data_IF_495848623908
#
_entry.id   IF_495848623908
#
_cell.length_a   1.000
_cell.length_b   1.000
_cell.length_c   1.000
_cell.angle_alpha   90.00
_cell.angle_beta   90.00
_cell.angle_gamma   90.00
#
_symmetry.space_group_name_H-M   'P 1'
#
loop_
_entity.id
_entity.type
_entity.pdbx_description
1 polymer ?
#
# COMPACT_ATOMS: atom_id res chain seq x y z
N UNK A 1 32.61 -20.02 8.16
CA UNK A 1 31.16 -19.84 7.76
C UNK A 1 30.44 -19.02 8.07
N UNK A 2 29.93 -18.54 9.39
CA UNK A 2 28.75 -17.32 9.72
C UNK A 2 29.25 -16.36 9.47
N UNK A 3 30.57 -15.77 9.29
CA UNK A 3 31.23 -14.34 9.31
C UNK A 3 30.89 -13.89 7.61
N UNK A 4 31.70 -14.69 6.78
CA UNK A 4 31.66 -14.44 5.15
C UNK A 4 29.72 -14.26 4.59
N UNK A 5 28.90 -14.96 5.49
CA UNK A 5 27.32 -15.10 5.06
C UNK A 5 26.49 -13.86 6.14
N UNK A 6 27.54 -13.45 6.87
CA UNK A 6 27.08 -11.98 7.34
C UNK A 6 27.49 -10.94 6.71
N UNK A 7 28.77 -10.70 6.43
CA UNK A 7 29.20 -10.09 5.49
C UNK A 7 28.92 -10.12 4.10
N UNK A 8 28.37 -11.00 4.11
CA UNK A 8 27.48 -11.17 2.21
C UNK A 8 26.68 -10.35 2.34
N UNK A 9 25.63 -10.47 3.16
CA UNK A 9 24.27 -10.15 3.67
C UNK A 9 24.29 -8.23 4.19
N UNK A 10 25.36 -7.96 4.66
CA UNK A 10 25.89 -6.73 4.82
C UNK A 10 26.28 -5.89 3.21
N UNK A 11 26.53 -6.52 2.21
CA UNK A 11 26.89 -6.07 0.93
C UNK A 11 25.34 -6.05 0.32
N UNK A 12 24.69 -6.77 0.45
CA UNK A 12 23.09 -6.93 0.41
C UNK A 12 22.46 -5.66 0.49
N UNK A 13 22.40 -5.15 1.81
CA UNK A 13 21.18 -4.18 2.09
C UNK A 13 21.63 -3.22 1.33
N UNK A 14 22.97 -2.71 0.93
CA UNK A 14 23.67 -2.03 0.25
C UNK A 14 22.96 -1.55 -1.36
N UNK A 15 23.52 -3.12 -1.76
CA UNK A 15 22.35 -3.15 -2.94
C UNK A 15 21.28 -2.98 -3.07
N UNK A 16 20.35 -3.11 -2.47
CA UNK A 16 18.95 -2.72 -2.84
C UNK A 16 18.58 -1.54 -2.16
N UNK A 17 19.39 -0.57 -0.88
CA UNK A 17 19.69 1.08 -0.70
C UNK A 17 19.67 1.63 -2.29
N UNK A 18 20.97 1.02 -3.19
CA UNK A 18 21.16 2.26 -4.48
C UNK A 18 20.42 1.96 -5.20
N UNK A 19 19.85 0.59 -5.35
CA UNK A 19 18.80 0.68 -5.88
C UNK A 19 17.68 1.62 -6.34
N UNK A 20 16.86 1.35 -4.75
CA UNK A 20 16.14 2.43 -4.24
C UNK A 20 16.37 4.00 -4.82
N UNK A 21 17.64 4.43 -4.69
CA UNK A 21 18.31 5.96 -5.01
C UNK A 21 18.42 6.13 -6.19
N UNK A 22 18.16 5.13 -7.29
CA UNK A 22 18.28 5.09 -8.53
C UNK A 22 16.82 5.17 -9.22
N UNK A 23 15.83 4.58 -8.70
CA UNK A 23 14.51 4.60 -8.99
C UNK A 23 13.60 5.90 -8.09
N UNK A 24 14.68 6.16 -7.11
CA UNK A 24 14.09 7.93 -7.00
C UNK A 24 15.07 9.03 -8.12
N UNK A 25 15.85 8.68 -8.59
CA UNK A 25 16.89 9.31 -9.33
C UNK A 25 15.64 9.56 -10.74
N UNK A 26 15.41 8.02 -11.28
CA UNK A 26 14.40 7.85 -12.75
C UNK A 26 12.75 9.03 -11.96
N UNK A 27 12.56 8.44 -10.61
CA UNK A 27 10.89 9.11 -10.27
C UNK A 27 11.76 10.77 -10.44
N UNK A 28 12.39 11.35 -10.34
CA UNK A 28 12.49 12.97 -10.17
C UNK A 28 12.86 13.66 -12.09
N UNK A 29 13.68 12.97 -13.41
CA UNK A 29 13.18 12.66 -14.71
C UNK A 29 12.13 12.48 -14.85
N UNK A 30 10.91 11.55 -14.55
CA UNK A 30 9.91 11.49 -15.17
C UNK A 30 8.87 12.66 -14.91
N UNK A 31 9.12 13.18 -13.51
CA UNK A 31 8.59 14.20 -13.10
C UNK A 31 8.65 15.52 -13.76
N UNK A 32 10.06 15.92 -13.81
CA UNK A 32 10.63 17.06 -14.82
C UNK A 32 9.79 16.84 -16.14
N UNK A 33 9.79 15.34 -16.92
CA UNK A 33 9.41 15.63 -18.37
C UNK A 33 7.87 15.56 -18.20
N UNK A 34 7.25 15.49 -17.17
CA UNK A 34 5.59 15.77 -17.06
C UNK A 34 5.38 13.62 -17.38
N UNK A 35 5.44 12.65 -17.20
CA UNK A 35 5.21 11.83 -16.90
C UNK A 35 4.76 11.33 -15.69
N UNK A 36 4.09 12.23 -14.75
CA UNK A 36 3.41 12.15 -13.69
C UNK A 36 3.35 10.36 -13.16
N UNK A 37 2.65 9.79 -13.61
CA UNK A 37 2.46 8.34 -13.31
C UNK A 37 3.57 7.44 -13.76
N UNK A 38 4.35 7.74 -13.92
CA UNK A 38 5.58 7.11 -14.20
C UNK A 38 6.32 7.71 -13.03
N UNK A 39 6.55 8.67 -12.66
CA UNK A 39 7.54 9.57 -11.98
C UNK A 39 6.55 8.76 -10.25
N UNK A 40 5.39 8.60 -10.38
CA UNK A 40 4.28 8.27 -9.01
C UNK A 40 4.83 6.66 -8.60
N UNK A 41 4.92 6.08 -9.92
CA UNK A 41 4.92 4.53 -10.07
C UNK A 41 6.57 4.24 -9.30
N UNK A 42 8.12 5.09 -10.11
CA UNK A 42 8.88 5.02 -9.07
C UNK A 42 9.21 4.91 -7.69
N UNK A 43 8.45 6.39 -7.66
CA UNK A 43 8.89 6.58 -6.55
C UNK A 43 8.18 5.31 -5.27
N UNK A 44 7.01 4.92 -5.76
CA UNK A 44 6.76 4.07 -4.63
C UNK A 44 7.58 2.20 -4.90
N UNK A 45 8.13 2.32 -6.12
CA UNK A 45 9.67 1.15 -5.95
C UNK A 45 10.57 1.52 -5.17
N UNK A 46 11.26 2.87 -5.14
CA UNK A 46 12.25 2.87 -4.42
C UNK A 46 11.68 3.27 -3.21
N UNK A 47 10.40 3.15 -2.68
CA UNK A 47 10.39 3.17 -1.01
C UNK A 47 10.35 1.62 -1.04
N UNK A 48 9.85 0.99 -1.74
CA UNK A 48 9.55 -0.52 -1.75
C UNK A 48 10.80 -0.97 -1.32
N UNK A 49 12.02 -0.42 -2.01
CA UNK A 49 13.54 -1.41 -2.09
C UNK A 49 14.12 -0.52 -0.81
N UNK A 50 14.33 0.59 -0.06
CA UNK A 50 14.50 1.12 0.69
C UNK A 50 14.07 0.32 1.95
N UNK A 51 12.80 -0.47 2.21
CA UNK A 51 11.99 -0.44 3.20
C UNK A 51 13.29 -2.09 3.25
N UNK A 52 13.36 -2.82 1.80
CA UNK A 52 13.40 -3.97 1.84
C UNK A 52 15.13 -4.26 2.08
N UNK A 53 15.79 -2.61 1.87
CA UNK A 53 16.92 -2.59 2.50
C UNK A 53 17.43 -2.98 3.87
N UNK A 54 16.10 -2.05 4.79
CA UNK A 54 16.13 -2.25 5.96
C UNK A 54 15.81 -3.90 6.69
N UNK A 55 14.97 -4.45 5.78
CA UNK A 55 14.52 -6.04 6.16
C UNK A 55 16.27 -6.42 6.09
N UNK A 56 16.92 -6.68 5.24
CA UNK A 56 18.25 -7.32 4.98
C UNK A 56 19.37 -6.76 5.84
N UNK A 57 19.48 -5.22 6.55
CA UNK A 57 19.98 -4.99 6.74
C UNK A 57 20.08 -5.48 8.79
N UNK A 58 18.70 -5.50 8.63
CA UNK A 58 17.99 -6.41 10.47
C UNK A 58 18.53 -7.60 10.14
N UNK A 59 19.15 -8.19 8.82
CA UNK A 59 19.71 -9.61 8.79
C UNK A 59 18.80 -10.50 8.46
N UNK A 60 17.53 -10.08 8.52
CA UNK A 60 16.21 -10.84 7.62
C UNK A 60 16.42 -11.12 5.99
N UNK A 61 15.59 -11.85 5.54
CA UNK A 61 14.97 -12.14 4.27
C UNK A 61 14.16 -10.93 3.95
N UNK A 62 14.25 -10.12 2.79
CA UNK A 62 13.28 -9.55 2.41
C UNK A 62 11.93 -10.49 1.44
N UNK A 63 10.67 -10.31 2.29
CA UNK A 63 9.61 -11.25 1.61
C UNK A 63 9.08 -11.16 -0.01
N UNK A 64 8.79 -11.68 -0.61
CA UNK A 64 7.98 -11.25 -1.84
C UNK A 64 6.86 -11.16 -1.89
N UNK A 65 6.74 -9.64 -1.53
CA UNK A 65 5.85 -8.88 -1.20
C UNK A 65 6.42 -7.49 -1.93
N UNK A 66 5.60 -6.43 -2.09
CA UNK A 66 5.33 -4.98 -2.84
C UNK A 66 4.65 -3.94 -1.66
N UNK A 67 3.82 -4.24 -0.85
CA UNK A 67 2.87 -3.92 -0.49
C UNK A 67 3.67 -2.75 0.24
N UNK A 68 3.84 -1.17 0.78
CA UNK A 68 4.30 -0.62 1.19
C UNK A 68 4.38 -0.58 3.24
N UNK A 69 3.02 -0.73 3.17
CA UNK A 69 2.65 -0.89 4.99
C UNK A 69 2.95 -2.19 5.34
N UNK A 70 2.69 -3.04 4.86
CA UNK A 70 3.51 -4.62 4.95
C UNK A 70 4.57 -4.39 5.23
N UNK A 71 5.58 -4.38 4.51
CA UNK A 71 7.03 -3.62 4.75
C UNK A 71 7.25 -3.33 5.44
N UNK A 72 6.81 -1.77 5.81
CA UNK A 72 6.82 -0.79 7.20
C UNK A 72 6.44 -1.67 8.67
N UNK A 73 5.38 -2.39 8.54
CA UNK A 73 5.09 -3.24 9.71
C UNK A 73 6.19 -4.16 10.00
N UNK A 74 6.77 -4.82 9.16
CA UNK A 74 7.94 -5.72 8.88
C UNK A 74 9.12 -4.99 9.74
N UNK A 75 9.26 -3.82 8.96
CA UNK A 75 10.39 -2.80 9.37
C UNK A 75 10.28 -2.48 11.08
N UNK A 76 9.21 -2.30 11.36
CA UNK A 76 8.91 -1.70 12.67
C UNK A 76 8.99 -2.71 13.62
N UNK A 77 8.84 -4.16 13.44
CA UNK A 77 9.01 -5.31 13.99
C UNK A 77 10.52 -5.51 14.67
N UNK A 78 11.37 -5.44 13.33
CA UNK A 78 12.85 -5.48 13.63
C UNK A 78 13.63 -4.46 13.73
N UNK A 79 13.68 -3.10 13.56
CA UNK A 79 14.29 -2.40 13.31
C UNK A 79 14.50 -1.53 14.57
N UNK A 80 14.82 -1.54 15.69
CA UNK A 80 14.19 0.06 16.81
C UNK A 80 14.49 1.02 16.33
N UNK A 81 15.39 2.05 15.39
CA UNK A 81 15.45 2.99 15.04
C UNK A 81 14.33 3.23 14.26
N UNK A 82 13.91 2.46 13.28
CA UNK A 82 12.67 2.39 12.34
C UNK A 82 11.78 2.76 13.25
N UNK A 83 11.77 1.89 13.80
CA UNK A 83 10.48 1.95 14.96
C UNK A 83 10.25 3.14 15.31
N UNK A 84 10.93 3.96 15.94
CA UNK A 84 11.22 5.51 16.13
C UNK A 84 10.97 6.41 15.24
N UNK A 85 11.16 6.37 14.12
CA UNK A 85 11.21 6.99 13.07
C UNK A 85 9.84 6.86 12.49
N UNK A 86 8.89 8.25 12.35
CA UNK A 86 7.81 9.03 11.82
C UNK A 86 8.38 9.15 10.19
N UNK A 87 7.38 8.11 9.58
CA UNK A 87 7.43 8.25 7.91
C UNK A 87 5.96 8.45 7.55
N UNK A 88 6.23 9.44 6.60
CA UNK A 88 4.85 9.63 5.84
C UNK A 88 4.87 9.22 4.19
N UNK A 89 4.08 8.41 3.66
CA UNK A 89 3.54 7.59 2.91
C UNK A 89 2.67 6.89 2.43
N UNK A 90 1.45 7.61 3.08
CA UNK A 90 0.07 7.28 2.74
C UNK A 90 0.11 7.62 1.55
N UNK A 91 -0.01 8.57 0.97
CA UNK A 91 -0.59 9.33 -0.02
C UNK A 91 0.56 8.73 -1.30
N UNK A 92 1.68 8.59 -1.15
CA UNK A 92 2.39 7.88 -2.34
C UNK A 92 2.04 6.28 -2.38
N UNK A 93 1.53 5.43 -1.18
CA UNK A 93 1.03 4.51 -1.65
C UNK A 93 -0.11 4.09 -2.49
N UNK A 94 -1.22 5.30 -2.55
CA UNK A 94 -1.97 5.34 -3.63
C UNK A 94 -1.86 5.02 -4.79
N UNK A 95 -0.60 5.20 -5.37
CA UNK A 95 -0.38 5.44 -6.73
C UNK A 95 0.02 3.84 -6.90
N UNK A 96 0.08 2.97 -6.09
CA UNK A 96 0.47 1.70 -6.32
C UNK A 96 0.09 1.29 -7.77
N UNK A 97 -1.15 0.92 -7.66
CA UNK A 97 -2.37 0.26 -8.80
C UNK A 97 -2.81 1.74 -9.86
N UNK A 98 -2.95 2.80 -8.99
CA UNK A 98 -3.42 3.74 -10.00
C UNK A 98 -2.47 4.34 -10.88
N UNK A 99 -1.55 3.95 -10.79
CA UNK A 99 -0.33 4.01 -11.95
C UNK A 99 -0.17 3.55 -13.21
N UNK A 100 -0.69 2.46 -13.19
CA UNK A 100 -0.46 1.55 -14.03
C UNK A 100 -1.65 0.99 -14.45
N UNK A 101 -3.02 0.90 -13.86
CA UNK A 101 -4.15 0.23 -14.26
C UNK A 101 -5.40 0.59 -14.48
N UNK A 102 -5.39 0.93 -16.17
CA UNK A 102 -6.14 2.54 -16.63
C UNK A 102 -7.61 1.43 -16.06
N UNK A 103 -7.80 0.66 -16.39
CA UNK A 103 -9.42 0.01 -15.47
C UNK A 103 -9.90 0.11 -14.10
N UNK A 104 -8.68 0.39 -13.81
CA UNK A 104 -9.11 0.54 -11.95
C UNK A 104 -9.97 1.94 -11.53
N UNK A 105 -9.97 3.10 -12.59
CA UNK A 105 -9.81 4.21 -12.69
C UNK A 105 -11.81 4.56 -12.65
N UNK A 106 -12.34 5.45 -11.95
CA UNK A 106 -13.66 5.74 -12.56
C UNK A 106 -13.84 6.53 -14.05
N UNK A 107 -15.28 5.44 -14.57
CA UNK A 107 -15.48 5.90 -15.46
C UNK A 107 -14.45 5.34 -16.97
N UNK A 108 -13.61 4.98 -17.02
CA UNK A 108 -12.40 4.37 -18.17
C UNK A 108 -12.29 4.68 -19.05
N UNK A 109 -12.13 5.73 -18.94
CA UNK A 109 -12.08 6.71 -20.55
C UNK A 109 -10.75 7.34 -20.60
N UNK A 110 -10.06 7.51 -18.94
CA UNK A 110 -8.94 8.14 -18.95
C UNK A 110 -7.61 7.00 -18.32
N UNK A 111 -6.43 7.33 -18.91
CA UNK A 111 -4.97 6.57 -18.59
C UNK A 111 -4.63 7.16 -17.38
N UNK A 112 -3.93 6.37 -16.92
CA UNK A 112 -3.33 6.74 -15.43
C UNK A 112 -2.53 8.44 -15.86
N UNK A 113 -1.73 8.34 -17.14
CA UNK A 113 -1.08 9.34 -17.40
C UNK A 113 -2.00 10.91 -17.54
N UNK A 114 -3.19 10.38 -17.98
CA UNK A 114 -4.13 12.27 -18.13
C UNK A 114 -5.14 12.27 -16.69
N UNK A 115 -4.78 11.44 -15.50
CA UNK A 115 -5.29 11.63 -14.38
C UNK A 115 -4.57 12.02 -13.33
N UNK A 116 -3.11 11.61 -13.90
CA UNK A 116 -2.18 11.71 -12.32
C UNK A 116 -1.63 13.44 -12.85
N UNK A 117 -1.71 14.41 -12.01
CA UNK A 117 -1.56 15.47 -11.91
C UNK A 117 0.04 16.01 -11.48
N UNK A 118 0.44 17.00 -12.10
CA UNK A 118 2.04 17.25 -11.32
C UNK A 118 1.90 17.82 -9.70
N UNK A 119 1.14 18.23 -9.55
CA UNK A 119 0.96 18.66 -7.46
C UNK A 119 1.11 17.10 -7.03
N UNK A 120 0.30 16.15 -7.64
CA UNK A 120 0.25 14.98 -7.14
C UNK A 120 1.24 13.95 -7.11
N UNK A 121 2.01 14.09 -8.10
CA UNK A 121 3.28 13.58 -8.63
C UNK A 121 4.34 14.25 -7.56
N UNK A 122 4.21 15.75 -7.61
CA UNK A 122 5.28 16.45 -6.66
C UNK A 122 5.02 15.78 -5.09
N UNK A 123 4.47 15.99 -4.92
CA UNK A 123 3.63 15.29 -3.41
C UNK A 123 4.44 14.03 -3.06
N UNK A 124 4.32 12.94 -4.35
CA UNK A 124 4.38 11.72 -4.18
C UNK A 124 6.22 11.46 -3.97
N UNK A 125 6.46 12.64 -5.11
CA UNK A 125 7.84 12.48 -4.67
C UNK A 125 8.68 13.27 -3.31
N UNK A 126 7.81 14.01 -3.04
CA UNK A 126 8.93 14.33 -2.25
C UNK A 126 8.77 13.49 -1.16
N UNK A 127 7.31 12.73 -0.94
CA UNK A 127 7.20 11.85 0.37
C UNK A 127 8.52 10.33 0.11
N UNK A 128 8.65 10.05 -0.95
CA UNK A 128 9.56 9.16 -1.68
C UNK A 128 11.08 9.44 -1.30
N UNK A 129 11.47 10.61 -1.42
CA UNK A 129 12.50 11.58 -0.82
C UNK A 129 12.86 11.98 0.55
N UNK A 130 11.68 12.22 1.26
CA UNK A 130 12.04 12.38 2.27
C UNK A 130 12.08 10.91 3.27
N UNK A 131 11.60 9.80 2.65
CA UNK A 131 11.29 8.51 3.52
C UNK A 131 12.66 7.71 3.26
N UNK A 132 13.45 8.09 1.86
CA UNK A 132 14.93 7.34 1.64
C UNK A 132 15.77 7.91 2.77
N UNK A 133 16.01 9.48 2.51
CA UNK A 133 16.99 10.13 3.53
C UNK A 133 17.09 9.75 4.80
N UNK A 134 15.37 9.56 5.38
CA UNK A 134 15.30 9.09 6.83
C UNK A 134 16.39 7.72 6.84
N UNK A 135 15.72 6.26 5.82
CA UNK A 135 16.38 5.34 5.78
C UNK A 135 17.61 5.42 5.64
N UNK A 136 18.50 6.48 5.26
CA UNK A 136 20.20 6.10 5.08
C UNK A 136 20.57 6.93 6.27
N UNK A 137 19.51 7.64 7.26
CA UNK A 137 20.22 7.66 8.46
C UNK A 137 20.04 6.39 9.31
N UNK A 138 19.13 5.82 9.49
CA UNK A 138 18.32 4.73 9.70
C UNK A 138 19.77 3.60 9.70
N UNK A 139 20.42 3.40 8.26
CA UNK A 139 21.44 2.71 7.83
C UNK A 139 22.43 3.08 8.04
N UNK A 140 22.71 4.14 8.20
CA UNK A 140 24.82 4.70 8.63
C UNK A 140 24.70 4.37 10.54
N UNK A 141 23.74 4.26 11.25
CA UNK A 141 23.60 3.67 12.56
C UNK A 141 23.86 2.19 12.53
N UNK A 142 25.16 1.72 13.50
CA UNK A 142 25.25 0.55 13.70
C UNK A 142 23.86 -0.34 14.38
N UNK A 143 23.70 -1.36 13.72
CA UNK A 143 22.60 -2.35 14.37
C UNK A 143 23.26 -3.43 14.88
N UNK A 144 22.64 -3.53 16.46
CA UNK A 144 22.91 -4.81 17.06
C UNK A 144 22.30 -6.12 16.54
N UNK A 145 23.13 -7.21 16.17
CA UNK A 145 22.62 -7.84 15.61
C UNK A 145 21.14 -8.77 16.60
N UNK A 146 20.23 -8.86 15.95
CA UNK A 146 19.11 -9.51 16.17
C UNK A 146 18.96 -10.77 15.95
N UNK A 147 18.85 -11.25 16.84
CA UNK A 147 18.85 -12.82 16.66
C UNK A 147 17.00 -13.25 16.67
N UNK A 148 16.43 -12.70 15.75
CA UNK A 148 14.85 -12.64 15.46
C UNK A 148 14.83 -13.60 14.03
N UNK A 149 14.49 -14.96 14.27
CA UNK A 149 13.53 -15.99 13.14
C UNK A 149 12.34 -15.40 12.82
N UNK A 150 12.54 -14.28 11.07
CA UNK A 150 11.58 -13.49 11.27
C UNK A 150 10.67 -14.91 10.16
N UNK A 151 9.70 -15.76 10.28
CA UNK A 151 9.11 -16.21 9.69
C UNK A 151 7.31 -15.33 8.91
N UNK A 152 7.35 -16.13 7.98
CA UNK A 152 6.32 -15.41 6.94
C UNK A 152 5.07 -16.06 6.42
N UNK A 153 5.04 -17.42 7.71
CA UNK A 153 4.02 -18.38 7.18
C UNK A 153 2.60 -18.17 8.35
N UNK A 154 3.09 -17.15 9.47
CA UNK A 154 1.50 -16.74 10.20
C UNK A 154 0.95 -16.44 9.55
N UNK A 155 -0.34 -16.55 9.83
CA UNK A 155 -1.75 -16.70 9.45
C UNK A 155 -2.96 -15.51 10.49
N UNK A 156 -3.38 -15.15 9.54
CA UNK A 156 -4.60 -14.45 10.49
C UNK A 156 -5.50 -15.16 11.15
N UNK A 157 -5.94 -15.02 12.24
CA UNK A 157 -7.03 -15.77 13.08
C UNK A 157 -8.34 -15.49 12.05
N UNK A 158 -9.61 -16.21 12.46
CA UNK A 158 -10.79 -15.72 11.99
C UNK A 158 -11.29 -14.21 12.97
N UNK A 159 -11.02 -14.20 14.29
CA UNK A 159 -11.35 -13.46 15.39
C UNK A 159 -10.78 -12.04 14.78
N UNK A 160 -9.35 -12.24 14.66
CA UNK A 160 -8.92 -10.99 14.16
C UNK A 160 -9.00 -9.93 13.16
N UNK A 161 -9.41 -11.28 12.51
CA UNK A 161 -9.95 -10.45 11.00
C UNK A 161 -11.26 -9.81 11.17
N UNK A 162 -12.40 -10.87 12.08
CA UNK A 162 -13.61 -9.97 11.84
C UNK A 162 -13.57 -8.51 13.24
N UNK A 163 -12.79 -8.71 14.27
CA UNK A 163 -12.72 -7.77 14.91
C UNK A 163 -12.01 -6.59 14.10
N UNK A 164 -11.13 -6.78 13.20
CA UNK A 164 -10.66 -5.64 12.13
C UNK A 164 -11.50 -4.97 11.29
N UNK A 165 -12.48 -5.69 10.75
CA UNK A 165 -13.72 -5.76 9.80
C UNK A 165 -14.61 -4.83 10.77
N UNK A 166 -15.16 -4.77 11.95
CA UNK A 166 -15.67 -4.19 12.57
C UNK A 166 -14.85 -2.43 12.62
N UNK A 167 -13.75 -2.45 13.05
CA UNK A 167 -13.31 -0.97 13.46
C UNK A 167 -13.11 -0.02 11.86
N UNK A 168 -12.63 -1.41 10.80
CA UNK A 168 -12.40 -0.51 9.54
C UNK A 168 -13.90 0.59 9.56
N UNK A 169 -14.79 -0.86 9.46
CA UNK A 169 -16.51 -0.18 9.14
C UNK A 169 -16.41 1.18 9.84
N UNK A 170 -16.37 1.00 10.78
CA UNK A 170 -16.73 2.11 11.63
C UNK A 170 -15.79 3.53 11.56
N UNK A 171 -14.71 3.44 11.07
CA UNK A 171 -13.91 4.59 10.72
C UNK A 171 -14.49 5.16 8.89
N UNK A 172 -15.06 3.94 8.31
CA UNK A 172 -15.55 4.13 6.76
C UNK A 172 -16.52 4.63 6.91
N UNK A 173 -17.26 4.29 7.61
CA UNK A 173 -18.66 5.19 7.90
C UNK A 173 -18.27 6.21 7.81
N UNK A 174 -17.31 6.67 9.10
CA UNK A 174 -17.60 8.25 9.58
C UNK A 174 -16.41 9.09 8.75
N UNK A 175 -15.84 8.80 7.56
CA UNK A 175 -14.61 9.29 6.69
C UNK A 175 -16.11 9.61 5.46
N UNK A 176 -16.78 8.73 5.37
CA UNK A 176 -17.58 8.82 3.29
C UNK A 176 -19.33 8.19 4.18
N UNK A 177 -19.47 7.90 4.88
CA UNK A 177 -20.86 8.07 4.79
C UNK A 177 -21.79 7.32 3.56
N UNK A 178 -21.06 6.55 3.37
CA UNK A 178 -20.89 5.48 2.33
C UNK A 178 -22.38 5.01 2.48
N UNK A 179 -23.13 4.39 0.87
CA UNK A 179 -24.52 3.59 0.78
C UNK A 179 -23.93 2.47 1.60
N UNK A 180 -22.40 1.99 0.65
CA UNK A 180 -22.10 0.48 0.82
C UNK A 180 -20.42 0.14 1.01
N UNK A 181 -20.34 -0.78 1.62
CA UNK A 181 -18.99 -1.52 1.63
C UNK A 181 -18.68 -3.07 1.83
N UNK A 182 -18.18 -3.19 0.92
CA UNK A 182 -17.51 -4.84 0.42
C UNK A 182 -16.37 -5.29 0.77
N UNK A 183 -16.27 -6.00 1.90
CA UNK A 183 -14.76 -6.95 1.43
C UNK A 183 -15.07 -8.11 0.36
N UNK A 184 -13.35 -8.21 -0.23
CA UNK A 184 -13.69 -8.58 -1.30
C UNK A 184 -11.87 -9.59 -1.56
N UNK A 185 -11.58 -9.98 -2.18
CA UNK A 185 -10.24 -10.62 -2.33
C UNK A 185 -10.16 -12.39 -1.71
N UNK A 186 -8.86 -11.98 -1.24
CA UNK A 186 -8.66 -13.37 -0.34
C UNK A 186 -9.57 -13.26 1.08
N UNK A 187 -9.71 -12.21 1.14
CA UNK A 187 -10.45 -12.08 3.19
C UNK A 187 -11.65 -12.64 2.74
N UNK A 188 -12.75 -12.52 1.33
CA UNK A 188 -13.60 -12.86 1.53
C UNK A 188 -13.58 -13.99 1.23
N UNK A 189 -12.85 -14.76 0.42
CA UNK A 189 -12.65 -16.01 0.22
C UNK A 189 -12.24 -17.68 0.53
N UNK A 190 -10.84 -17.02 1.02
CA UNK A 190 -10.14 -18.40 2.04
C UNK A 190 -9.87 -18.35 3.26
N UNK A 191 -10.21 -19.31 3.78
CA UNK A 191 -10.78 -19.78 5.13
C UNK A 191 -9.26 -19.82 6.03
N UNK A 192 -7.87 -19.21 4.92
CA UNK A 192 -6.36 -19.03 6.38
C UNK A 192 -5.93 -17.64 5.36
N UNK A 193 -6.18 -17.04 5.61
CA UNK A 193 -5.03 -15.63 4.94
C UNK A 193 -3.33 -15.16 5.54
N UNK A 194 -2.53 -15.32 4.90
CA UNK A 194 -1.11 -15.00 5.76
C UNK A 194 -1.03 -13.60 6.15
N UNK A 195 -0.47 -13.10 7.14
CA UNK A 195 -0.35 -11.95 8.07
C UNK A 195 0.11 -10.96 7.11
N UNK A 196 0.96 -11.51 5.58
CA UNK A 196 1.50 -10.54 4.55
C UNK A 196 0.45 -9.90 3.76
N UNK A 197 -1.15 -10.62 3.50
CA UNK A 197 -2.23 -10.08 3.10
C UNK A 197 -2.76 -8.71 3.39
N UNK A 198 -3.22 -8.20 2.46
CA UNK A 198 -3.99 -7.04 2.70
C UNK A 198 -5.33 -7.05 2.88
N UNK A 199 -6.48 -6.13 3.03
CA UNK A 199 -7.43 -6.61 2.85
C UNK A 199 -8.40 -5.64 1.94
N UNK A 200 -9.22 -6.00 0.50
CA UNK A 200 -9.70 -5.42 -0.69
C UNK A 200 -10.77 -5.24 0.13
N UNK A 201 -11.05 -3.67 -0.16
CA UNK A 201 -12.38 -3.30 0.39
C UNK A 201 -12.92 -2.05 -0.28
N UNK A 202 -14.04 -2.53 -0.69
CA UNK A 202 -14.43 -1.61 -1.88
C UNK A 202 -15.68 -0.65 -0.93
N UNK A 203 -15.41 0.58 -1.24
CA UNK A 203 -16.55 1.48 -0.60
C UNK A 203 -17.49 1.93 -1.87
N UNK A 204 -18.71 2.58 -1.37
CA UNK A 204 -19.59 3.07 -3.02
C UNK A 204 -19.97 4.46 -1.63
N UNK A 205 -19.74 5.60 -2.39
CA UNK A 205 -20.13 6.86 -1.09
C UNK A 205 -20.33 7.79 -2.32
N UNK A 206 -21.08 8.67 -1.69
CA UNK A 206 -20.90 10.30 -2.95
C UNK A 206 -19.73 10.77 -2.50
N UNK A 207 -19.26 11.46 -3.09
CA UNK A 207 -17.92 12.33 -2.52
C UNK A 207 -17.83 13.01 -4.10
N UNK A 208 -16.93 14.44 -3.64
CA UNK A 208 -16.64 15.39 -4.90
C UNK A 208 -15.19 15.60 -4.60
N UNK A 209 -14.50 14.61 -3.78
CA UNK A 209 -12.96 14.33 -3.65
C UNK A 209 -12.64 13.41 -5.06
N UNK A 210 -11.07 13.82 -5.58
CA UNK A 210 -10.55 12.78 -6.65
C UNK A 210 -10.86 11.31 -5.95
N UNK A 211 -10.06 10.75 -6.74
CA UNK A 211 -10.15 9.02 -6.82
C UNK A 211 -9.24 8.79 -5.81
N UNK A 212 -7.83 9.09 -6.32
CA UNK A 212 -6.77 8.98 -5.50
C UNK A 212 -6.80 10.09 -3.99
N UNK A 213 -7.22 11.04 -3.44
CA UNK A 213 -7.40 11.60 -2.40
C UNK A 213 -8.58 10.93 -2.14
N UNK A 214 -9.57 10.26 -2.34
CA UNK A 214 -10.55 9.37 -1.66
C UNK A 214 -9.36 7.86 -1.11
N UNK A 215 -8.50 7.27 -1.61
CA UNK A 215 -8.25 6.25 -1.10
C UNK A 215 -7.10 6.65 -0.14
N UNK A 216 -6.52 7.52 -0.15
CA UNK A 216 -5.52 8.32 0.43
C UNK A 216 -6.49 8.38 2.14
N UNK A 217 -7.76 8.69 1.88
CA UNK A 217 -8.32 9.40 2.86
C UNK A 217 -8.82 7.92 4.05
N UNK A 218 -9.22 6.82 3.29
CA UNK A 218 -9.76 5.60 3.48
C UNK A 218 -8.30 5.21 3.67
N UNK A 219 -6.93 5.20 3.43
CA UNK A 219 -5.54 4.52 4.30
C UNK A 219 -5.56 5.21 5.35
N UNK A 220 -5.60 6.27 5.49
CA UNK A 220 -5.29 7.44 6.45
C UNK A 220 -6.17 7.31 7.73
N UNK A 221 -7.32 6.81 7.31
CA UNK A 221 -8.09 6.96 8.82
C UNK A 221 -8.58 5.39 9.18
N UNK A 222 -7.90 4.32 8.43
CA UNK A 222 -7.91 2.92 9.14
C UNK A 222 -6.55 2.42 9.46
N UNK A 223 -5.65 3.51 9.20
CA UNK A 223 -4.10 3.54 9.75
C UNK A 223 -3.80 2.69 10.56
N UNK A 224 -4.82 2.45 11.67
CA UNK A 224 -4.34 1.62 13.13
C UNK A 224 -4.70 0.33 12.98
N UNK A 225 -4.09 -0.01 13.26
CA UNK A 225 -4.51 -2.24 13.22
C UNK A 225 -3.89 -2.90 11.80
N UNK A 226 -3.75 -4.17 12.27
CA UNK A 226 -3.67 -4.72 11.40
C UNK A 226 -5.50 -6.05 11.12
N UNK A 227 -5.44 -6.83 10.14
CA UNK A 227 -4.82 -6.87 8.42
C UNK A 227 -4.98 -5.10 7.76
N UNK A 228 -3.90 -5.00 7.44
CA UNK A 228 -4.30 -4.02 6.18
C UNK A 228 -5.32 -3.43 5.25
N UNK A 229 -5.64 -2.60 5.08
CA UNK A 229 -6.42 -2.54 4.10
C UNK A 229 -6.07 -2.13 2.30
N UNK A 230 -6.30 -2.34 1.61
CA UNK A 230 -6.49 -2.08 0.57
C UNK A 230 -7.76 -1.43 -0.28
N UNK A 231 -8.28 -0.16 -0.47
CA UNK A 231 -9.44 0.30 -0.30
C UNK A 231 -9.40 1.33 -1.93
N UNK A 232 -10.78 0.68 -2.57
CA UNK A 232 -11.41 1.74 -3.89
C UNK A 232 -12.46 2.17 -3.37
N UNK A 233 -12.37 2.88 -3.63
CA UNK A 233 -13.90 3.93 -3.34
C UNK A 233 -14.77 4.62 -4.46
N UNK A 234 -15.91 4.52 -5.38
CA UNK A 234 -16.24 5.00 -6.20
C UNK A 234 -17.58 5.95 -5.24
N UNK A 235 -18.05 6.33 -6.07
CA UNK A 235 -19.42 7.15 -6.57
C UNK A 235 -20.43 5.83 -6.68
N UNK A 236 -21.67 5.69 -6.82
CA UNK A 236 -22.62 5.14 -7.31
C UNK A 236 -22.70 4.77 -8.65
N UNK A 237 -22.46 6.10 -9.32
CA UNK A 237 -22.72 6.70 -10.64
C UNK A 237 -21.37 5.61 -11.56
N UNK A 238 -20.15 5.85 -10.70
CA UNK A 238 -18.93 5.34 -11.14
C UNK A 238 -18.78 3.85 -10.92
N UNK A 239 -19.58 3.35 -9.75
CA UNK A 239 -19.76 2.23 -9.62
C UNK A 239 -20.71 1.46 -10.68
N UNK A 240 -22.14 1.68 -10.96
CA UNK A 240 -22.69 1.39 -11.74
C UNK A 240 -22.21 1.22 -12.84
N UNK A 241 -21.68 2.26 -13.35
CA UNK A 241 -20.83 2.29 -14.81
C UNK A 241 -19.91 0.84 -14.83
N UNK A 242 -19.13 0.48 -13.80
CA UNK A 242 -18.21 0.03 -13.74
C UNK A 242 -18.34 -1.71 -13.72
N UNK A 243 -20.23 -1.50 -13.46
CA UNK A 243 -20.34 -3.01 -13.24
C UNK A 243 -21.18 -3.27 -14.31
N UNK A 244 -21.91 -2.25 -15.33
CA UNK A 244 -22.72 -2.57 -16.22
C UNK A 244 -22.25 -2.94 -17.80
N UNK A 245 -20.59 -2.71 -17.35
CA UNK A 245 -19.72 -3.19 -18.82
C UNK A 245 -18.85 -4.57 -18.50
N UNK A 246 -19.97 -5.83 -19.08
CA UNK A 246 -19.75 -7.15 -19.07
C UNK A 246 -18.19 -7.19 -19.28
N UNK A 247 -17.21 -7.91 -18.84
CA UNK A 247 -15.92 -8.55 -19.19
C UNK A 247 -14.77 -8.41 -18.99
N UNK A 248 -14.95 -6.83 -18.06
CA UNK A 248 -13.40 -6.84 -17.96
C UNK A 248 -13.10 -6.23 -16.28
N UNK A 249 -14.14 -6.32 -15.30
CA UNK A 249 -14.30 -5.74 -14.53
C UNK A 249 -14.33 -6.59 -13.08
N UNK A 250 -13.06 -5.93 -12.49
CA UNK A 250 -12.45 -7.26 -11.29
C UNK A 250 -13.89 -6.67 -9.91
N UNK A 251 -15.03 -6.11 -10.02
CA UNK A 251 -15.78 -5.66 -9.55
C UNK A 251 -16.80 -6.74 -9.67
N UNK A 252 -17.35 -7.15 -10.67
CA UNK A 252 -17.87 -8.44 -10.86
C UNK A 252 -17.43 -9.19 -9.72
N UNK A 253 -16.60 -9.48 -9.96
CA UNK A 253 -15.53 -10.17 -9.00
C UNK A 253 -16.31 -10.33 -7.27
N UNK A 254 -15.86 -9.15 -7.21
CA UNK A 254 -15.99 -8.21 -6.00
C UNK A 254 -17.67 -8.22 -5.74
N UNK A 255 -18.34 -8.50 -6.64
CA UNK A 255 -20.16 -8.29 -5.94
C UNK A 255 -20.15 -10.06 -6.02
N UNK A 256 -19.87 -10.67 -6.85
CA UNK A 256 -20.24 -12.20 -6.66
C UNK A 256 -19.73 -12.92 -5.58
N UNK A 257 -18.10 -13.04 -4.94
CA UNK A 257 -17.19 -13.44 -4.40
C UNK A 257 -17.19 -12.59 -3.06
N UNK A 258 -17.80 -11.18 -2.79
CA UNK A 258 -17.77 -10.32 -1.83
C UNK A 258 -18.55 -10.45 -0.86
N UNK A 259 -18.13 -9.80 0.10
CA UNK A 259 -18.41 -10.03 1.65
C UNK A 259 -19.27 -8.85 1.82
N UNK A 260 -20.85 -8.38 1.67
CA UNK A 260 -21.05 -7.18 2.05
C UNK A 260 -20.99 -7.07 3.94
N UNK A 261 -20.09 -5.90 3.78
CA UNK A 261 -19.94 -5.87 5.78
C UNK A 261 -21.02 -4.23 6.09
N UNK A 262 -21.52 -3.58 5.63
CA UNK A 262 -22.30 -2.65 5.98
C UNK A 262 -22.94 -2.48 4.31
N UNK A 263 -24.30 -2.04 4.24
CA UNK A 263 -25.34 -0.92 3.51
C UNK A 263 -26.05 -0.39 4.45
N UNK A 264 -26.18 0.75 3.87
CA UNK A 264 -27.16 1.89 4.39
C UNK A 264 -28.45 1.23 4.18
N UNK A 265 -29.47 1.50 5.10
CA UNK A 265 -31.09 1.48 5.00
C UNK A 265 -31.55 2.16 3.96
N UNK A 266 -32.32 1.59 3.18
CA UNK A 266 -33.09 1.89 1.90
C UNK A 266 -33.93 2.84 2.89
N UNK A 267 -34.19 4.45 2.42
CA UNK A 267 -35.34 5.12 2.87
C UNK A 267 -36.04 4.82 2.35
#
# INVERSE_FOLDING_TARGET
>A
MNEQKHETKKARHIVWFRQGEFDLKASKLSLDEGFYEWSTFQAVQAVEKALKSVIVYAGANPPRIHKLQTLMGICNRICPEFKKTKFEFRFLESFTFISRYPFLLPGRTKTPHEIITRPEAERAYRQAQEFLKKISIILSHPMEPQEMLLTYDEMFTKEEIENRLEVIKEKLIAVFDPEKIILFGRFARDEQVSRLSTMDILVIAKTDSSFIERIFKARKSTKEGTPIIEPLVYTPEEFNLMVDDEGESFLETALKEGRVIYEKPKQ
#
